data_IF_133731736298
#
_entry.id   IF_133731736298
#
_cell.length_a   1.000
_cell.length_b   1.000
_cell.length_c   1.000
_cell.angle_alpha   90.00
_cell.angle_beta   90.00
_cell.angle_gamma   90.00
#
_symmetry.space_group_name_H-M   'P 1'
#
loop_
_entity.id
_entity.type
_entity.pdbx_description
1 polymer ?
#
# COMPACT_ATOMS: atom_id res chain seq x y z
N UNK A 1 16.15 -12.27 -1.11
CA UNK A 1 16.40 -10.50 -1.63
C UNK A 1 15.49 -10.58 -2.73
N UNK A 2 15.00 -11.63 -3.65
CA UNK A 2 14.02 -11.04 -4.66
C UNK A 2 12.71 -11.12 -4.39
N UNK A 3 12.31 -11.18 -3.21
CA UNK A 3 11.00 -11.67 -2.86
C UNK A 3 10.81 -10.77 -2.05
N UNK A 4 11.81 -10.21 -1.04
CA UNK A 4 12.34 -8.55 -0.69
C UNK A 4 11.37 -7.52 -1.24
N UNK A 5 12.08 -7.11 -2.87
CA UNK A 5 12.22 -6.36 -3.52
C UNK A 5 11.07 -6.34 -4.57
N UNK A 6 10.01 -7.78 -4.33
CA UNK A 6 8.95 -7.69 -4.82
C UNK A 6 7.84 -7.37 -4.06
N UNK A 7 7.96 -7.64 -2.81
CA UNK A 7 6.83 -7.10 -1.93
C UNK A 7 6.88 -5.77 -1.84
N UNK A 8 8.04 -5.08 -1.67
CA UNK A 8 8.19 -3.18 -1.44
C UNK A 8 7.61 -3.05 -2.54
N UNK A 9 7.98 -3.34 -4.14
CA UNK A 9 7.00 -2.89 -5.11
C UNK A 9 5.66 -2.82 -4.83
N UNK A 10 5.34 -4.06 -4.76
CA UNK A 10 4.20 -4.31 -4.86
C UNK A 10 3.35 -3.40 -3.73
N UNK A 11 4.12 -3.18 -2.71
CA UNK A 11 3.38 -2.24 -1.57
C UNK A 11 3.13 -0.86 -2.22
N UNK A 12 4.34 -0.28 -2.87
CA UNK A 12 4.34 1.08 -3.46
C UNK A 12 3.33 1.29 -4.54
N UNK A 13 3.08 0.55 -5.51
CA UNK A 13 2.42 0.35 -6.17
C UNK A 13 1.31 0.24 -6.31
N UNK A 14 1.31 -0.22 -4.93
CA UNK A 14 -0.77 0.04 -4.29
C UNK A 14 -0.33 1.28 -3.65
N UNK A 15 -0.23 2.06 -3.02
CA UNK A 15 -0.22 3.19 -2.83
C UNK A 15 -0.44 4.66 -3.61
N UNK A 16 0.25 4.30 -4.87
CA UNK A 16 -0.20 5.47 -5.65
C UNK A 16 -1.91 5.83 -6.45
N UNK A 17 -2.65 4.23 -6.12
CA UNK A 17 -3.71 4.76 -6.48
C UNK A 17 -4.39 6.03 -4.97
N UNK A 18 -4.35 5.27 -4.20
CA UNK A 18 -5.11 6.28 -2.88
C UNK A 18 -4.03 7.49 -2.96
N UNK A 19 -2.75 7.87 -3.65
CA UNK A 19 -2.13 8.96 -3.47
C UNK A 19 -2.29 9.66 -4.65
N UNK A 20 -2.77 9.16 -5.60
CA UNK A 20 -3.04 10.08 -6.95
C UNK A 20 -4.33 11.10 -7.18
N UNK A 21 -5.42 10.24 -6.10
CA UNK A 21 -6.30 11.12 -5.52
C UNK A 21 -6.76 11.75 -4.77
N UNK A 22 -5.74 12.10 -4.07
CA UNK A 22 -5.19 12.73 -2.62
C UNK A 22 -6.32 14.18 -2.89
N UNK A 23 -6.16 14.33 -3.44
CA UNK A 23 -6.72 16.24 -3.73
C UNK A 23 -8.43 16.17 -3.86
N UNK A 24 -8.85 15.05 -3.98
CA UNK A 24 -10.18 15.31 -4.57
C UNK A 24 -11.01 14.46 -2.78
N UNK A 25 -9.91 13.88 -1.66
CA UNK A 25 -10.47 13.48 -0.71
C UNK A 25 -11.63 14.08 0.15
N UNK A 26 -11.60 15.14 0.35
CA UNK A 26 -12.41 16.00 0.75
C UNK A 26 -13.67 15.84 0.29
N UNK A 27 -13.97 16.26 -1.07
CA UNK A 27 -15.38 16.07 -1.58
C UNK A 27 -15.81 14.29 -2.05
N UNK A 28 -14.83 13.75 -1.76
CA UNK A 28 -15.61 12.09 -1.95
C UNK A 28 -16.41 11.68 -1.88
N UNK A 29 -17.14 10.75 -2.12
CA UNK A 29 -18.16 10.15 -1.28
C UNK A 29 -17.47 8.86 -0.33
N UNK A 30 -18.59 8.73 0.03
CA UNK A 30 -18.35 8.49 1.44
C UNK A 30 -17.02 6.64 1.34
N UNK A 31 -17.91 5.81 0.27
CA UNK A 31 -17.53 4.67 -0.50
C UNK A 31 -16.45 5.06 -0.98
N UNK A 32 -16.07 5.90 -1.70
CA UNK A 32 -14.90 5.84 -2.13
C UNK A 32 -13.44 6.21 -1.58
N UNK A 33 -14.37 6.72 -0.06
CA UNK A 33 -13.28 6.59 0.74
C UNK A 33 -12.90 5.71 1.59
N UNK A 34 -13.68 4.93 1.70
CA UNK A 34 -13.40 3.47 2.56
C UNK A 34 -12.82 2.38 1.00
N UNK A 35 -13.26 2.67 -0.04
CA UNK A 35 -12.07 1.84 -0.65
C UNK A 35 -10.59 2.36 -0.54
N UNK A 36 -10.36 3.74 -0.77
CA UNK A 36 -9.03 4.37 -0.79
C UNK A 36 -8.04 4.08 0.68
N UNK A 37 -9.03 3.67 1.57
CA UNK A 37 -8.13 3.34 2.97
C UNK A 37 -8.10 2.02 3.24
N UNK A 38 -8.92 0.93 2.20
CA UNK A 38 -8.66 -0.29 2.01
C UNK A 38 -7.51 -0.70 1.63
N UNK A 39 -6.67 0.17 0.43
CA UNK A 39 -5.64 -0.20 -0.60
C UNK A 39 -4.62 0.53 0.11
N UNK A 40 -4.56 1.49 1.14
CA UNK A 40 -3.59 2.16 2.39
C UNK A 40 -3.58 1.09 3.08
N UNK A 41 -4.35 0.17 3.93
CA UNK A 41 -4.15 -0.78 4.53
C UNK A 41 -3.95 -2.07 3.81
N UNK A 42 -4.32 -2.67 2.48
CA UNK A 42 -3.47 -3.24 2.03
C UNK A 42 -1.80 -3.29 1.58
N UNK A 43 -1.85 -2.16 0.95
CA UNK A 43 0.02 -1.66 1.02
C UNK A 43 0.80 -1.64 2.21
N UNK A 44 0.59 -1.22 3.71
CA UNK A 44 0.51 -1.68 4.46
C UNK A 44 0.93 -3.23 4.71
N UNK A 45 0.01 -4.11 4.48
CA UNK A 45 0.45 -5.86 4.73
C UNK A 45 1.38 -5.86 4.11
N UNK A 46 1.27 -5.52 2.35
CA UNK A 46 3.00 -6.09 1.99
C UNK A 46 3.95 -5.42 2.05
N UNK A 47 3.98 -4.12 2.86
CA UNK A 47 5.11 -3.48 3.41
C UNK A 47 5.79 -4.15 4.34
N UNK A 48 4.90 -4.80 5.51
CA UNK A 48 5.06 -5.04 6.71
C UNK A 48 5.74 -6.60 6.70
N UNK A 49 5.08 -7.00 5.37
CA UNK A 49 5.64 -8.80 4.96
C UNK A 49 6.45 -8.54 4.15
N UNK A 50 6.93 -7.35 3.16
CA UNK A 50 8.76 -7.19 3.18
C UNK A 50 9.37 -6.88 3.83
N UNK A 51 9.44 -6.59 5.02
CA UNK A 51 10.28 -5.77 6.41
C UNK A 51 10.18 -7.43 7.40
N UNK A 52 9.11 -7.94 7.47
CA UNK A 52 9.43 -9.29 7.53
C UNK A 52 10.53 -10.59 6.82
N UNK A 53 10.22 -10.66 5.48
CA UNK A 53 11.02 -11.11 4.85
C UNK A 53 12.31 -11.28 4.77
N UNK A 54 12.68 -9.54 4.62
CA UNK A 54 13.74 -8.58 5.02
C UNK A 54 14.95 -9.33 6.39
N UNK A 55 14.13 -9.37 7.56
CA UNK A 55 14.55 -9.54 8.46
C UNK A 55 14.86 -11.01 8.89
N UNK A 56 13.60 -11.54 8.23
CA UNK A 56 13.86 -13.39 8.14
C UNK A 56 15.55 -14.00 7.06
N UNK A 57 15.37 -13.06 6.60
CA UNK A 57 16.72 -12.82 5.14
C UNK A 57 18.41 -12.80 5.96
N UNK A 58 18.13 -11.71 7.12
CA UNK A 58 19.47 -11.08 7.37
C UNK A 58 19.85 -11.90 8.83
#
# INVERSE_FOLDING_TARGET
MYMFVFMFLAGFCILTFPLMGLKDFKNEKKSHKMIRISFIGLAFVFLIGGTIDLMTYL
#
